data_IF_516905061238
#
_entry.id   IF_516905061238
#
_cell.length_a   1.000
_cell.length_b   1.000
_cell.length_c   1.000
_cell.angle_alpha   90.00
_cell.angle_beta   90.00
_cell.angle_gamma   90.00
#
_symmetry.space_group_name_H-M   'P 1'
#
loop_
_entity.id
_entity.type
_entity.pdbx_description
1 polymer ?
#
# COMPACT_ATOMS: atom_id res chain seq x y z
N UNK A 1 4.27 3.70 6.45
CA UNK A 1 4.52 3.10 7.67
C UNK A 1 4.42 2.72 8.90
N UNK A 2 3.28 3.81 9.47
CA UNK A 2 2.39 3.14 10.61
C UNK A 2 1.55 1.79 10.46
N UNK A 3 1.23 1.38 9.28
CA UNK A 3 0.19 0.43 8.39
C UNK A 3 1.84 -0.61 8.78
N UNK A 4 2.78 -0.78 8.88
CA UNK A 4 3.76 -2.04 8.13
C UNK A 4 4.76 -2.47 9.70
N UNK A 5 4.43 -1.26 10.70
CA UNK A 5 4.62 -1.93 11.92
C UNK A 5 3.65 -2.80 12.29
N UNK A 6 2.43 -2.24 12.48
CA UNK A 6 1.43 -3.00 12.81
C UNK A 6 1.36 -4.46 12.05
N UNK A 7 1.39 -4.53 10.34
CA UNK A 7 1.74 -5.40 9.94
C UNK A 7 3.01 -6.56 10.66
N UNK A 8 4.35 -5.80 10.72
CA UNK A 8 4.40 -6.91 11.87
C UNK A 8 4.42 -7.43 12.88
N UNK A 9 4.06 -6.79 14.23
CA UNK A 9 2.87 -7.34 14.95
C UNK A 9 1.88 -8.53 14.79
N UNK A 10 1.79 -8.04 13.81
CA UNK A 10 -0.08 -9.31 12.77
C UNK A 10 0.47 -9.85 12.13
N UNK A 11 1.79 -10.59 11.81
CA UNK A 11 2.65 -11.41 11.23
C UNK A 11 1.85 -11.65 9.75
N UNK A 12 1.65 -10.47 8.85
CA UNK A 12 1.38 -9.82 7.77
C UNK A 12 2.12 -11.12 6.40
N UNK A 13 2.79 -11.58 6.68
CA UNK A 13 3.67 -12.78 5.88
C UNK A 13 2.75 -13.95 5.41
N UNK A 14 2.11 -14.18 6.69
CA UNK A 14 1.17 -15.12 6.51
C UNK A 14 0.06 -15.39 5.92
N UNK A 15 -0.60 -14.32 5.67
CA UNK A 15 -1.37 -13.75 4.91
C UNK A 15 -1.06 -13.82 3.23
N UNK A 16 -0.27 -13.32 2.89
CA UNK A 16 0.25 -13.41 1.46
C UNK A 16 0.14 -14.43 0.76
N UNK A 17 -0.27 -14.40 -0.13
CA UNK A 17 -0.31 -16.16 -1.03
C UNK A 17 0.79 -16.29 -1.51
N UNK A 18 2.09 -15.65 -1.69
CA UNK A 18 3.26 -15.68 -2.45
C UNK A 18 4.26 -16.32 -0.73
N UNK A 19 3.57 -15.99 0.05
CA UNK A 19 4.64 -16.78 1.47
C UNK A 19 3.74 -17.76 2.29
N UNK A 20 2.94 -17.80 2.18
CA UNK A 20 2.30 -19.22 2.76
C UNK A 20 2.58 -20.51 3.11
N UNK A 21 3.21 -20.67 1.82
CA UNK A 21 3.94 -21.78 1.64
C UNK A 21 5.38 -21.79 2.12
N UNK A 22 5.89 -20.79 2.34
CA UNK A 22 7.20 -21.09 3.23
C UNK A 22 7.56 -21.02 4.50
N UNK A 23 7.93 -21.60 5.30
CA UNK A 23 8.39 -21.76 6.33
C UNK A 23 8.62 -20.21 7.21
N UNK A 24 7.81 -19.99 8.40
CA UNK A 24 7.26 -18.93 8.60
C UNK A 24 8.55 -18.06 8.70
N UNK A 25 10.00 -18.01 9.68
CA UNK A 25 11.26 -17.41 9.71
C UNK A 25 11.65 -17.12 8.15
N UNK A 26 11.42 -18.00 7.51
CA UNK A 26 11.99 -17.48 5.80
C UNK A 26 11.03 -16.19 5.28
N UNK A 27 9.69 -16.98 5.56
CA UNK A 27 8.59 -15.73 5.16
C UNK A 27 8.53 -14.60 5.54
N UNK A 28 9.19 -14.41 7.02
CA UNK A 28 9.15 -13.19 7.71
C UNK A 28 10.59 -12.29 7.14
N UNK A 29 11.57 -13.15 6.89
CA UNK A 29 12.49 -12.42 6.44
C UNK A 29 12.52 -12.20 4.71
N UNK A 30 11.97 -13.02 4.10
CA UNK A 30 11.37 -12.56 2.43
C UNK A 30 10.47 -10.92 2.63
N UNK A 31 9.47 -11.06 3.70
CA UNK A 31 9.17 -9.71 3.97
C UNK A 31 9.71 -8.62 3.95
N UNK A 32 10.68 -8.61 4.96
CA UNK A 32 11.26 -7.57 5.51
C UNK A 32 11.92 -7.20 4.41
N UNK A 33 12.69 -8.08 3.72
CA UNK A 33 14.36 -7.81 2.92
C UNK A 33 13.04 -7.51 1.42
N UNK A 34 11.73 -7.79 1.03
CA UNK A 34 11.24 -7.31 0.31
C UNK A 34 10.75 -5.57 0.23
N UNK A 35 11.05 -5.48 1.57
CA UNK A 35 9.80 -4.17 2.13
C UNK A 35 11.30 -2.86 1.64
N UNK A 36 12.23 -3.00 2.18
CA UNK A 36 13.71 -2.46 2.14
C UNK A 36 13.48 -2.01 0.67
N UNK A 37 14.24 -2.52 -0.34
CA UNK A 37 14.17 -1.81 -1.56
C UNK A 37 12.60 -1.18 -1.74
N UNK A 38 11.51 -1.36 -1.77
CA UNK A 38 10.12 -0.80 -2.06
C UNK A 38 9.89 0.94 -1.58
N UNK A 39 10.84 0.72 0.19
CA UNK A 39 10.88 1.98 0.41
C UNK A 39 12.00 2.71 -0.12
N UNK A 40 12.99 2.12 -0.44
CA UNK A 40 13.98 3.13 -1.16
C UNK A 40 13.55 3.38 -2.62
N UNK A 41 12.84 2.84 -3.20
CA UNK A 41 12.42 3.12 -4.30
C UNK A 41 11.21 4.43 -4.58
N UNK A 42 10.20 3.83 -3.27
CA UNK A 42 8.90 5.37 -3.41
C UNK A 42 9.56 6.15 -2.30
N UNK A 43 10.59 6.52 -2.01
CA UNK A 43 10.77 7.34 -0.90
C UNK A 43 11.91 8.26 -1.51
N UNK A 44 12.79 7.67 -2.28
CA UNK A 44 13.82 8.12 -2.44
C UNK A 44 14.04 8.26 -4.23
N UNK A 45 13.79 7.20 -4.92
CA UNK A 45 13.89 7.46 -6.03
C UNK A 45 13.24 7.92 -6.97
N UNK A 46 11.51 7.41 -6.54
CA UNK A 46 10.22 8.13 -7.42
C UNK A 46 10.51 9.51 -7.68
N UNK A 47 10.74 10.60 -6.06
CA UNK A 47 10.66 11.86 -5.65
C UNK A 47 12.21 12.17 -6.44
N UNK A 48 12.91 12.04 -6.74
CA UNK A 48 14.45 12.58 -7.33
C UNK A 48 14.48 12.27 -9.21
N UNK A 49 14.16 10.97 -8.72
CA UNK A 49 14.12 11.02 -10.34
C UNK A 49 12.92 11.16 -11.22
N UNK A 50 11.82 11.73 -10.98
CA UNK A 50 10.42 11.81 -11.61
C UNK A 50 10.25 13.57 -10.71
N UNK A 51 10.61 14.46 -10.39
CA UNK A 51 10.61 15.91 -10.03
C UNK A 51 9.83 16.28 -10.95
N UNK A 52 9.94 16.64 -12.10
CA UNK A 52 8.99 16.91 -13.00
C UNK A 52 7.29 16.22 -13.48
N UNK A 53 7.50 15.01 -12.82
CA UNK A 53 6.15 14.06 -13.01
C UNK A 53 5.69 13.81 -11.39
N UNK A 54 6.09 14.91 -10.79
CA UNK A 54 5.87 14.11 -9.06
C UNK A 54 4.02 13.66 -9.16
N UNK A 55 3.03 14.14 -9.57
CA UNK A 55 1.87 13.89 -10.15
C UNK A 55 1.64 12.36 -10.47
N UNK A 56 2.29 11.88 -11.30
CA UNK A 56 2.27 10.50 -11.70
C UNK A 56 3.06 9.53 -10.55
N UNK A 57 3.90 9.85 -9.73
CA UNK A 57 4.26 9.12 -8.69
C UNK A 57 3.49 9.46 -7.92
N UNK A 58 2.81 10.38 -7.21
CA UNK A 58 1.37 10.98 -6.24
C UNK A 58 0.24 9.68 -6.81
N UNK A 59 0.17 9.41 -8.02
CA UNK A 59 -0.93 8.72 -8.71
C UNK A 59 -0.83 7.05 -8.30
N UNK A 60 0.94 6.66 -8.75
CA UNK A 60 1.41 5.41 -8.77
C UNK A 60 1.34 4.78 -6.98
N UNK A 61 1.75 6.01 -6.22
CA UNK A 61 1.58 5.66 -4.55
C UNK A 61 0.44 5.32 -4.32
N UNK A 62 -1.06 6.63 -4.23
CA UNK A 62 -2.27 6.26 -4.21
C UNK A 62 -3.01 5.31 -4.87
N UNK A 63 -2.75 4.50 -5.95
CA UNK A 63 -2.89 3.44 -6.72
C UNK A 63 -2.45 2.22 -6.09
N UNK A 64 -1.10 2.12 -5.53
CA UNK A 64 -0.69 1.34 -5.13
C UNK A 64 -1.11 0.63 -3.45
N UNK A 65 -1.43 1.99 -2.64
CA UNK A 65 -2.59 1.80 -1.35
C UNK A 65 -3.95 1.03 -1.34
N UNK A 66 -4.75 1.94 -2.88
CA UNK A 66 -6.13 0.98 -2.60
C UNK A 66 -5.74 -0.46 -2.90
N UNK A 67 -4.48 -0.50 -3.96
CA UNK A 67 -4.83 -2.17 -4.15
C UNK A 67 -4.33 -3.01 -2.89
N UNK A 68 -3.74 -2.58 -2.38
CA UNK A 68 -3.12 -2.77 -0.62
C UNK A 68 -4.58 -3.09 -0.02
N UNK A 69 -5.17 -1.67 0.30
CA UNK A 69 -6.56 -1.89 1.19
C UNK A 69 -7.38 -2.89 0.97
N UNK A 70 -7.65 -3.00 -0.69
CA UNK A 70 -8.34 -4.04 -1.34
C UNK A 70 -7.89 -5.91 -1.22
N UNK A 71 -6.63 -5.84 -0.67
CA UNK A 71 -5.85 -7.24 -0.92
C UNK A 71 -6.52 -7.47 0.62
N UNK A 72 -6.18 -6.14 1.60
CA UNK A 72 -6.67 -6.48 3.07
C UNK A 72 -8.24 -7.54 3.27
N UNK A 73 -9.08 -6.39 2.50
CA UNK A 73 -10.58 -6.96 2.70
C UNK A 73 -10.77 -8.19 2.01
N UNK A 74 -10.12 -8.60 0.86
CA UNK A 74 -9.90 -10.16 0.38
C UNK A 74 -9.44 -10.87 1.23
N UNK A 75 -8.46 -10.75 2.04
CA UNK A 75 -8.10 -11.84 3.07
C UNK A 75 -8.35 -11.62 4.25
N UNK A 76 -9.46 -11.38 4.77
CA UNK A 76 -9.77 -10.79 5.77
C UNK A 76 -10.66 -12.15 6.70
N UNK A 77 -11.02 -13.04 5.40
CA UNK A 77 -11.58 -14.34 5.67
C UNK A 77 -10.48 -15.26 6.17
N UNK A 78 -9.19 -15.10 5.53
CA UNK A 78 -8.05 -15.79 5.80
C UNK A 78 -7.78 -16.54 7.44
N UNK A 79 -7.48 -17.71 7.89
CA UNK A 79 -7.60 -18.16 8.98
C UNK A 79 -6.13 -17.38 9.45
N UNK A 80 -5.11 -16.92 9.17
CA UNK A 80 -4.14 -16.26 9.96
C UNK A 80 -4.25 -14.89 9.77
N UNK A 81 -5.75 -14.05 9.36
CA UNK A 81 -5.85 -12.57 9.20
C UNK A 81 -5.85 -12.42 10.71
N UNK A 82 -4.84 -11.67 11.23
CA UNK A 82 -4.66 -10.88 12.58
C UNK A 82 -5.36 -9.72 12.97
N UNK A 83 -5.65 -8.86 11.94
CA UNK A 83 -5.83 -7.16 11.82
C UNK A 83 -7.43 -7.11 12.29
N UNK A 84 -7.04 -7.57 13.55
CA UNK A 84 -9.31 -7.22 13.82
C UNK A 84 -9.09 -5.83 14.71
N UNK A 85 -7.68 -5.47 15.55
CA UNK A 85 -7.97 -4.31 16.11
C UNK A 85 -8.71 -2.81 15.23
N UNK A 86 -9.29 -2.02 15.91
CA UNK A 86 -9.99 -0.67 15.16
C UNK A 86 -8.58 0.22 14.40
N UNK A 87 -7.24 0.18 15.07
CA UNK A 87 -6.50 1.11 15.33
C UNK A 87 -6.27 0.35 13.76
N UNK A 88 -5.72 -1.26 13.76
CA UNK A 88 -5.40 -1.85 12.25
C UNK A 88 -6.20 -1.33 10.85
N UNK A 89 -7.32 -1.25 11.13
CA UNK A 89 -8.46 -1.52 10.04
C UNK A 89 -8.30 0.09 10.02
N UNK A 90 -8.23 0.89 10.88
CA UNK A 90 -7.77 2.59 10.42
C UNK A 90 -6.88 2.64 9.64
N UNK A 91 -5.77 2.26 9.74
CA UNK A 91 -4.45 2.59 9.17
C UNK A 91 -4.91 1.76 7.88
N UNK A 92 -4.73 0.70 7.66
CA UNK A 92 -5.25 -0.11 6.45
C UNK A 92 -6.32 0.85 5.51
N UNK A 93 -7.81 1.02 6.11
CA UNK A 93 -9.27 1.69 5.61
C UNK A 93 -9.17 3.05 5.49
N UNK A 94 -7.95 3.55 6.02
CA UNK A 94 -8.18 5.01 6.40
C UNK A 94 -7.50 5.90 5.06
N UNK A 95 -6.26 4.79 5.57
CA UNK A 95 -5.43 5.02 4.05
C UNK A 95 -5.43 4.17 2.82
N UNK A 96 -6.53 3.61 2.28
CA UNK A 96 -7.27 3.57 1.39
C UNK A 96 -8.34 4.46 0.64
N UNK A 97 -8.78 4.55 2.07
CA UNK A 97 -10.39 5.75 1.51
C UNK A 97 -9.12 7.12 1.19
N UNK A 98 -8.39 7.67 1.56
CA UNK A 98 -7.77 9.06 1.69
C UNK A 98 -7.29 8.84 -0.22
N UNK A 99 -6.16 7.65 -0.64
CA UNK A 99 -5.61 7.25 -1.33
C UNK A 99 -6.73 7.52 -2.62
N UNK A 100 -7.95 6.83 -2.51
CA UNK A 100 -9.34 6.53 -3.40
C UNK A 100 -9.96 8.05 -3.84
N UNK A 101 -10.29 8.81 -2.74
CA UNK A 101 -10.51 10.22 -2.75
C UNK A 101 -9.38 11.15 -3.79
N UNK A 102 -8.06 10.97 -3.03
CA UNK A 102 -6.62 11.58 -3.68
C UNK A 102 -7.00 11.48 -5.09
N UNK A 103 -6.79 9.89 -5.80
CA UNK A 103 -7.11 10.02 -7.66
C UNK A 103 -8.54 10.20 -8.49
N UNK A 104 -9.50 9.93 -7.53
CA UNK A 104 -10.64 10.89 -7.52
C UNK A 104 -10.53 11.78 -7.89
N UNK A 105 -10.15 13.17 -7.30
CA UNK A 105 -10.15 14.47 -7.75
C UNK A 105 -8.72 14.96 -8.39
N UNK A 106 -8.08 14.20 -8.51
CA UNK A 106 -6.57 14.35 -9.15
C UNK A 106 -7.43 14.34 -10.89
N UNK A 107 -8.24 13.24 -11.05
CA UNK A 107 -8.53 13.02 -12.35
C UNK A 107 -10.01 14.13 -12.40
N UNK A 108 -10.66 14.30 -11.73
CA UNK A 108 -11.67 15.69 -12.32
C UNK A 108 -10.83 16.84 -12.37
N UNK A 109 -10.07 17.25 -11.72
CA UNK A 109 -9.02 18.29 -12.42
C UNK A 109 -8.41 18.17 -13.65
N UNK A 110 -7.43 16.82 -13.88
CA UNK A 110 -7.25 16.63 -15.29
C UNK A 110 -8.46 17.03 -16.79
N UNK A 111 -9.60 16.08 -16.44
CA UNK A 111 -10.84 16.37 -17.29
C UNK A 111 -10.67 18.21 -17.48
N UNK A 112 -11.09 19.02 -16.22
CA UNK A 112 -11.40 20.42 -16.30
C UNK A 112 -10.03 21.37 -17.27
N UNK A 113 -9.05 20.76 -17.08
CA UNK A 113 -7.71 21.32 -17.81
C UNK A 113 -7.86 21.05 -19.18
N UNK A 114 -8.36 19.66 -19.48
CA UNK A 114 -8.16 19.66 -20.86
C UNK A 114 -9.43 20.16 -21.77
N UNK A 115 -10.68 20.32 -20.94
CA UNK A 115 -11.92 20.85 -21.73
C UNK A 115 -11.84 22.32 -21.68
N UNK A 116 -10.77 23.12 -21.05
CA UNK A 116 -10.24 24.43 -20.79
C UNK A 116 -9.01 24.52 -22.18
N UNK A 117 -8.58 24.11 -23.00
CA UNK A 117 -7.95 24.42 -24.14
C UNK A 117 -8.33 23.73 -25.36
#
# INVERSE_FOLDING_TARGET
MAHEIDAMVHHAWLVLPLTVWIPEEYAQTLFVLAHIPLFLIMMFMLPTYFLSKIEKVQTAIATFIVIHGILHSAFMTHEHYEFDSFLSNLWIFGGTICSAAFLIFQTGQKQGTVVQK
#
